data_IF_775702186141
#
_entry.id   IF_775702186141
#
_cell.length_a   1.000
_cell.length_b   1.000
_cell.length_c   1.000
_cell.angle_alpha   90.00
_cell.angle_beta   90.00
_cell.angle_gamma   90.00
#
_symmetry.space_group_name_H-M   'P 1'
#
loop_
_entity.id
_entity.type
_entity.pdbx_description
1 polymer ?
#
# COMPACT_ATOMS: atom_id res chain seq x y z
N UNK A 1 -27.49 -12.36 24.32
CA UNK A 1 -28.47 -12.66 23.47
C UNK A 1 -29.15 -11.69 23.01
N UNK A 2 -28.37 -11.38 21.51
CA UNK A 2 -28.87 -10.51 20.50
C UNK A 2 -29.70 -11.48 19.93
N UNK A 3 -31.17 -11.54 19.32
CA UNK A 3 -31.99 -12.27 18.40
C UNK A 3 -31.61 -11.97 17.04
N UNK A 4 -30.93 -12.87 16.42
CA UNK A 4 -30.51 -13.10 15.20
C UNK A 4 -31.96 -12.72 14.23
N UNK A 5 -32.55 -11.64 13.42
CA UNK A 5 -33.08 -12.05 12.23
C UNK A 5 -32.78 -10.98 11.54
N UNK A 6 -32.69 -10.54 10.13
CA UNK A 6 -33.08 -11.72 9.00
C UNK A 6 -33.26 -10.84 7.98
N UNK A 7 -33.08 -10.96 6.76
CA UNK A 7 -32.90 -9.75 5.39
C UNK A 7 -31.38 -9.56 5.76
N UNK A 8 -30.26 -10.16 4.59
CA UNK A 8 -29.11 -8.84 3.76
C UNK A 8 -29.45 -8.21 3.26
N UNK A 9 -28.95 -6.95 3.81
CA UNK A 9 -28.68 -5.62 3.27
C UNK A 9 -27.96 -5.72 1.73
N UNK A 10 -28.51 -5.76 0.44
CA UNK A 10 -28.42 -5.44 -0.67
C UNK A 10 -27.64 -4.01 -0.47
N UNK A 11 -26.75 -3.44 -0.28
CA UNK A 11 -25.92 -2.41 -0.48
C UNK A 11 -25.51 -1.75 -1.93
N UNK A 12 -26.60 -1.57 -2.38
CA UNK A 12 -26.39 -1.12 -3.77
C UNK A 12 -25.18 -0.23 -4.00
N UNK A 13 -24.08 -0.48 -4.64
CA UNK A 13 -23.13 0.30 -5.57
C UNK A 13 -23.81 1.32 -6.38
N UNK A 14 -24.03 2.50 -5.39
CA UNK A 14 -24.44 3.84 -6.12
C UNK A 14 -22.74 4.85 -5.55
N UNK A 15 -22.33 4.80 -7.33
CA UNK A 15 -21.32 5.56 -6.94
C UNK A 15 -21.12 7.12 -5.94
N UNK A 16 -20.71 6.88 -5.03
CA UNK A 16 -20.51 8.10 -3.98
C UNK A 16 -19.43 8.92 -4.74
N UNK A 17 -19.94 9.78 -4.84
CA UNK A 17 -19.28 11.55 -5.39
C UNK A 17 -18.47 12.00 -4.16
N UNK A 18 -17.55 12.15 -3.67
CA UNK A 18 -16.61 12.39 -2.89
C UNK A 18 -15.93 13.55 -3.09
N UNK A 19 -16.63 14.85 -3.04
CA UNK A 19 -15.76 15.84 -2.52
C UNK A 19 -14.80 16.04 -1.60
N UNK A 20 -13.50 16.21 -1.66
CA UNK A 20 -12.41 16.50 -0.63
C UNK A 20 -12.08 18.34 -0.56
N UNK A 21 -12.92 18.46 0.65
CA UNK A 21 -12.33 19.65 0.96
C UNK A 21 -10.68 19.57 2.24
N UNK A 22 -9.70 20.07 0.87
CA UNK A 22 -8.48 20.17 1.46
C UNK A 22 -7.61 21.03 2.88
N UNK A 23 -9.07 21.61 3.52
CA UNK A 23 -8.36 22.57 4.42
C UNK A 23 -9.27 22.15 5.79
N UNK A 24 -10.56 21.00 5.38
CA UNK A 24 -10.28 20.56 6.98
C UNK A 24 -10.15 19.35 7.75
N UNK A 25 -9.17 19.48 8.55
CA UNK A 25 -8.62 18.20 8.76
C UNK A 25 -9.18 17.42 10.01
N UNK A 26 -9.11 15.78 9.00
CA UNK A 26 -9.71 14.89 9.28
C UNK A 26 -9.24 14.87 10.89
N UNK A 27 -10.41 14.23 12.01
CA UNK A 27 -9.58 14.22 13.97
C UNK A 27 -10.11 12.62 13.80
N UNK A 28 -8.90 12.29 13.90
CA UNK A 28 -9.26 10.78 14.04
C UNK A 28 -9.97 9.94 16.09
N UNK A 29 -10.58 9.80 15.79
CA UNK A 29 -11.28 9.18 17.26
C UNK A 29 -11.13 8.10 17.32
N UNK A 30 -11.20 6.71 16.36
CA UNK A 30 -10.75 5.48 16.97
C UNK A 30 -10.28 4.35 15.52
N UNK A 31 -9.38 3.64 16.24
CA UNK A 31 -9.38 2.53 15.60
C UNK A 31 -9.94 1.64 15.64
N UNK A 32 -10.48 0.78 14.45
CA UNK A 32 -12.14 -0.07 14.13
C UNK A 32 -10.57 -1.51 14.01
N UNK A 33 -10.86 -2.46 15.02
CA UNK A 33 -10.39 -4.05 14.46
C UNK A 33 -9.06 -4.11 13.89
N UNK A 34 -8.06 -2.77 14.34
CA UNK A 34 -6.86 -2.72 13.82
C UNK A 34 -6.77 -2.40 12.28
N UNK A 35 -7.48 -2.24 11.78
CA UNK A 35 -7.69 -2.18 9.67
C UNK A 35 -8.35 -0.21 9.63
N UNK A 36 -9.24 -0.11 10.31
CA UNK A 36 -10.03 1.38 9.84
C UNK A 36 -9.67 2.32 11.17
N UNK A 37 -9.24 3.26 10.68
CA UNK A 37 -9.47 4.57 11.28
C UNK A 37 -10.82 5.73 10.85
N UNK A 38 -11.13 5.58 12.18
CA UNK A 38 -12.90 6.36 12.50
C UNK A 38 -12.17 7.95 12.78
N UNK A 39 -12.79 8.65 11.73
CA UNK A 39 -12.60 9.98 11.97
C UNK A 39 -13.84 10.94 11.88
N UNK A 40 -13.87 12.42 12.34
CA UNK A 40 -14.62 13.25 11.87
C UNK A 40 -14.22 14.77 11.44
N UNK A 41 -14.51 15.47 10.15
CA UNK A 41 -14.20 17.27 10.00
C UNK A 41 -15.30 17.75 10.87
N UNK A 42 -16.21 17.35 11.86
CA UNK A 42 -17.36 17.65 12.88
C UNK A 42 -18.37 17.38 11.92
N UNK A 43 -18.28 17.56 10.71
CA UNK A 43 -19.37 17.51 10.47
C UNK A 43 -19.94 15.67 9.93
N UNK A 44 -19.28 14.98 9.52
CA UNK A 44 -19.46 13.87 8.39
C UNK A 44 -18.51 12.80 9.34
N UNK A 45 -18.89 11.65 9.62
CA UNK A 45 -18.19 10.44 9.90
C UNK A 45 -17.51 10.13 8.84
N UNK A 46 -16.26 9.91 8.35
CA UNK A 46 -15.24 9.14 7.71
C UNK A 46 -14.38 8.45 8.39
N UNK A 47 -14.54 7.17 7.64
CA UNK A 47 -13.67 5.77 8.23
C UNK A 47 -12.94 6.05 6.92
N UNK A 48 -11.27 5.22 7.08
CA UNK A 48 -10.18 5.35 6.40
C UNK A 48 -9.54 3.82 6.68
N UNK A 49 -9.60 3.43 5.20
CA UNK A 49 -8.97 1.80 5.29
C UNK A 49 -7.51 2.29 5.59
N UNK A 50 -7.01 1.96 6.63
CA UNK A 50 -5.17 2.48 7.12
C UNK A 50 -4.28 1.35 6.19
N UNK A 51 -4.83 0.19 5.34
CA UNK A 51 -3.78 -0.32 4.69
C UNK A 51 -3.81 0.43 3.62
N UNK A 52 -4.81 0.55 2.96
CA UNK A 52 -5.36 1.53 1.43
C UNK A 52 -4.96 2.87 1.42
N UNK A 53 -4.90 3.17 2.40
CA UNK A 53 -4.13 4.69 2.89
C UNK A 53 -2.99 4.60 2.52
N UNK A 54 -2.17 3.96 3.24
CA UNK A 54 -0.43 3.69 3.62
C UNK A 54 0.05 3.31 2.17
N UNK A 55 -0.27 2.17 1.40
CA UNK A 55 -0.32 1.67 0.32
C UNK A 55 -0.30 3.59 -1.18
N UNK A 56 -1.00 4.26 -0.70
CA UNK A 56 -0.94 5.10 -1.59
C UNK A 56 0.12 5.87 -0.98
N UNK A 57 0.48 6.66 -0.03
CA UNK A 57 1.29 7.07 0.77
C UNK A 57 2.73 6.68 0.27
N UNK A 58 2.84 5.67 0.68
CA UNK A 58 3.81 4.54 -0.14
C UNK A 58 4.21 4.94 -1.88
N UNK A 59 3.21 4.53 -2.55
CA UNK A 59 3.59 4.63 -3.66
C UNK A 59 3.92 6.11 -4.59
N UNK A 60 2.67 7.27 -3.91
CA UNK A 60 3.39 8.41 -4.31
C UNK A 60 5.17 8.86 -4.29
N UNK A 61 5.29 8.13 -2.76
CA UNK A 61 6.75 8.59 -2.33
C UNK A 61 7.64 8.08 -3.05
N UNK A 62 7.53 6.95 -3.61
CA UNK A 62 8.25 6.11 -4.41
C UNK A 62 8.58 6.82 -6.14
N UNK A 63 7.30 7.81 -6.38
CA UNK A 63 7.36 8.03 -7.56
C UNK A 63 8.45 9.42 -7.63
N UNK A 64 8.31 9.69 -6.91
CA UNK A 64 9.24 11.11 -6.75
C UNK A 64 10.66 11.13 -6.88
N UNK A 65 11.27 11.80 -7.97
CA UNK A 65 12.68 11.49 -8.32
C UNK A 65 13.79 11.71 -7.23
N UNK A 66 13.72 12.58 -6.23
CA UNK A 66 14.44 12.83 -5.50
C UNK A 66 14.68 11.98 -4.04
N UNK A 67 13.70 10.85 -3.82
CA UNK A 67 14.35 9.50 -3.12
C UNK A 67 14.99 8.96 -4.32
N UNK A 68 16.29 8.89 -3.49
CA UNK A 68 17.48 8.07 -3.53
C UNK A 68 17.03 6.89 -2.36
N UNK A 69 16.06 5.92 -3.01
CA UNK A 69 15.42 5.02 -2.80
C UNK A 69 16.18 4.61 -1.48
N UNK A 70 16.07 5.12 0.20
CA UNK A 70 16.88 4.56 0.59
C UNK A 70 16.96 3.22 1.09
N UNK A 71 17.74 2.73 0.71
CA UNK A 71 18.34 1.20 0.88
C UNK A 71 18.62 0.87 2.33
N UNK A 72 17.69 -0.10 2.75
CA UNK A 72 17.57 -0.47 4.19
C UNK A 72 18.17 -1.77 3.90
N UNK A 73 19.56 -2.15 4.87
CA UNK A 73 20.28 -3.11 4.04
C UNK A 73 19.70 -4.10 5.42
N UNK A 74 19.50 -5.41 5.45
CA UNK A 74 19.07 -6.28 6.52
C UNK A 74 20.55 -6.71 7.06
N UNK A 75 19.71 -7.01 8.59
CA UNK A 75 20.70 -7.54 9.49
C UNK A 75 21.37 -8.63 9.34
N UNK A 76 20.11 -9.78 8.45
CA UNK A 76 20.90 -10.82 7.64
C UNK A 76 20.86 -10.76 6.68
N UNK A 77 21.69 -10.92 5.49
CA UNK A 77 21.24 -11.22 4.25
C UNK A 77 20.70 -12.54 4.08
N UNK A 78 19.74 -12.58 3.19
CA UNK A 78 18.90 -13.68 2.84
C UNK A 78 19.33 -14.38 1.50
N UNK A 79 19.58 -15.74 1.19
CA UNK A 79 19.80 -16.66 0.01
C UNK A 79 18.37 -16.69 -0.63
N UNK A 80 18.55 -16.01 -1.57
CA UNK A 80 17.22 -16.43 -2.22
C UNK A 80 17.40 -17.69 -3.58
N UNK A 81 16.90 -18.29 -3.46
CA UNK A 81 17.15 -19.75 -4.78
C UNK A 81 16.11 -19.19 -5.76
N UNK A 82 16.96 -19.96 -6.45
CA UNK A 82 15.58 -19.18 -8.06
C UNK A 82 15.88 -20.41 -9.37
N UNK A 83 15.03 -20.50 -10.47
CA UNK A 83 15.14 -21.15 -11.15
C UNK A 83 15.39 -20.48 -12.25
N UNK A 84 16.52 -21.42 -13.55
CA UNK A 84 17.31 -21.19 -14.20
C UNK A 84 15.97 -19.70 -15.18
N UNK A 85 14.73 -19.68 -15.11
CA UNK A 85 14.30 -18.80 -15.88
C UNK A 85 14.22 -17.03 -15.28
N UNK A 86 14.52 -17.34 -13.97
CA UNK A 86 14.16 -16.51 -12.74
C UNK A 86 15.87 -16.08 -12.80
N UNK A 87 16.84 -16.48 -13.30
CA UNK A 87 18.42 -16.29 -12.90
C UNK A 87 18.57 -14.93 -14.18
N UNK A 88 17.67 -15.87 -15.32
CA UNK A 88 17.80 -14.56 -16.63
C UNK A 88 17.34 -13.38 -16.34
N UNK A 89 15.72 -13.37 -15.94
CA UNK A 89 14.90 -12.09 -15.74
C UNK A 89 15.89 -11.50 -14.47
N UNK A 90 16.53 -11.66 -13.29
CA UNK A 90 17.43 -10.81 -12.31
C UNK A 90 18.57 -10.51 -13.01
N UNK A 91 19.25 -11.12 -13.85
CA UNK A 91 20.47 -10.73 -14.52
C UNK A 91 20.12 -9.49 -15.64
N UNK A 92 18.93 -9.75 -16.01
CA UNK A 92 18.13 -8.51 -16.81
C UNK A 92 17.83 -7.15 -16.66
N UNK A 93 17.67 -7.33 -15.46
CA UNK A 93 17.03 -6.26 -13.98
C UNK A 93 18.05 -6.05 -12.89
N UNK A 94 19.21 -6.31 -12.77
CA UNK A 94 19.93 -6.41 -11.95
C UNK A 94 20.32 -4.49 -11.11
N UNK A 95 20.35 -4.12 -12.75
CA UNK A 95 20.51 -2.63 -12.85
C UNK A 95 19.68 -1.56 -11.96
N UNK A 96 17.98 -1.93 -12.73
CA UNK A 96 17.19 -1.60 -12.66
C UNK A 96 17.07 -1.81 -11.19
N UNK A 97 16.85 -3.19 -10.57
CA UNK A 97 16.46 -3.42 -9.18
C UNK A 97 17.62 -2.28 -7.78
N UNK A 98 18.82 -2.52 -8.55
CA UNK A 98 19.69 -1.82 -7.59
C UNK A 98 18.93 -0.11 -8.13
N UNK A 99 18.94 0.58 -8.80
CA UNK A 99 18.03 1.89 -8.72
C UNK A 99 16.66 1.74 -7.98
N UNK A 100 15.99 0.65 -7.43
CA UNK A 100 14.94 0.36 -6.68
C UNK A 100 15.55 0.26 -5.17
N UNK A 101 16.42 0.15 -4.78
CA UNK A 101 17.22 0.00 -3.34
C UNK A 101 17.63 -1.35 -3.26
N UNK A 102 17.31 -2.13 -4.20
CA UNK A 102 17.53 -3.42 -3.76
C UNK A 102 18.85 -4.14 -4.08
N UNK A 103 19.72 -4.59 -3.29
CA UNK A 103 20.89 -4.93 -3.50
C UNK A 103 21.53 -6.75 -3.60
N UNK A 104 21.69 -7.01 -4.71
CA UNK A 104 21.85 -8.53 -4.93
C UNK A 104 22.69 -8.64 -5.87
N UNK A 105 23.61 -9.77 -4.94
CA UNK A 105 24.58 -10.48 -5.74
C UNK A 105 24.78 -11.96 -5.49
N UNK A 106 25.14 -12.24 -6.79
CA UNK A 106 24.87 -14.42 -7.77
C UNK A 106 25.59 -14.90 -6.40
N UNK A 107 25.00 -15.87 -6.40
CA UNK A 107 26.12 -16.78 -5.07
C UNK A 107 25.25 -17.89 -5.69
N UNK A 108 27.12 -19.10 -5.86
CA UNK A 108 26.51 -20.16 -6.84
C UNK A 108 25.26 -20.47 -7.67
N UNK A 109 25.35 -21.58 -8.58
CA UNK A 109 24.70 -21.76 -9.67
C UNK A 109 23.57 -21.23 -9.73
N UNK A 110 22.31 -20.69 -8.32
CA UNK A 110 21.06 -21.11 -8.26
C UNK A 110 20.57 -20.13 -7.43
N UNK A 111 21.38 -19.29 -7.11
CA UNK A 111 20.75 -18.27 -6.08
C UNK A 111 21.71 -17.15 -6.02
N UNK A 112 20.75 -15.92 -5.55
CA UNK A 112 21.17 -14.83 -5.21
C UNK A 112 20.98 -14.29 -3.97
N UNK A 113 22.29 -13.32 -3.39
CA UNK A 113 22.40 -13.15 -1.89
C UNK A 113 21.54 -11.57 -2.19
N UNK A 114 20.36 -11.58 -0.99
CA UNK A 114 20.10 -10.20 -1.17
C UNK A 114 20.04 -9.45 0.28
N UNK A 115 20.97 -8.11 -0.01
CA UNK A 115 21.46 -7.89 1.22
C UNK A 115 20.63 -6.18 1.60
N UNK A 116 19.67 -5.71 0.86
CA UNK A 116 18.97 -4.47 0.78
C UNK A 116 17.93 -4.78 0.26
N UNK A 117 16.96 -3.80 0.67
CA UNK A 117 15.50 -3.38 0.05
C UNK A 117 15.34 -2.31 0.51
N UNK A 118 14.53 -1.45 -1.17
CA UNK A 118 14.00 -0.46 -0.30
C UNK A 118 13.59 0.35 1.01
N UNK A 119 13.71 1.17 1.79
CA UNK A 119 13.48 1.31 3.31
C UNK A 119 11.87 0.93 3.45
N UNK A 120 11.08 2.05 2.47
CA UNK A 120 9.34 1.81 2.55
C UNK A 120 9.06 0.88 2.45
N UNK A 121 9.95 -0.17 2.01
CA UNK A 121 9.61 -1.99 2.41
C UNK A 121 9.74 -2.36 3.19
N UNK A 122 10.99 -2.08 4.09
CA UNK A 122 11.40 -2.72 5.00
C UNK A 122 10.68 -3.67 6.21
N UNK A 123 9.28 -2.81 6.38
CA UNK A 123 9.19 -3.82 7.44
C UNK A 123 8.20 -4.57 7.50
N UNK A 124 8.34 -5.18 5.79
CA UNK A 124 7.56 -6.76 4.73
C UNK A 124 8.39 -7.55 5.04
N UNK A 125 8.20 -8.72 4.22
CA UNK A 125 9.07 -9.76 4.03
C UNK A 125 10.14 -9.56 3.02
N UNK A 126 11.45 -9.21 3.40
CA UNK A 126 12.28 -8.97 1.95
C UNK A 126 12.05 -10.15 0.65
N UNK A 127 12.03 -11.44 1.15
CA UNK A 127 12.70 -12.53 0.08
C UNK A 127 10.85 -12.71 -0.46
N UNK A 128 9.94 -12.34 0.37
CA UNK A 128 8.31 -12.69 -0.28
C UNK A 128 8.54 -11.46 -1.64
N UNK A 129 8.92 -10.25 -1.16
CA UNK A 129 8.94 -9.12 -2.10
C UNK A 129 9.45 -9.10 -3.09
N UNK A 130 10.78 -9.85 -3.11
CA UNK A 130 11.36 -9.88 -4.41
C UNK A 130 11.19 -11.40 -5.32
N UNK A 131 10.62 -12.30 -4.57
CA UNK A 131 9.87 -13.41 -5.34
C UNK A 131 8.86 -12.58 -5.79
N UNK A 132 7.86 -11.99 -5.71
CA UNK A 132 6.61 -11.18 -6.35
C UNK A 132 7.23 -10.39 -7.47
N UNK A 133 8.12 -9.33 -7.19
CA UNK A 133 8.93 -8.73 -8.23
C UNK A 133 9.23 -9.64 -9.10
N UNK A 134 10.15 -10.98 -9.24
CA UNK A 134 10.39 -11.37 -9.98
C UNK A 134 9.28 -12.34 -11.04
N UNK A 135 8.75 -12.59 -10.63
CA UNK A 135 7.22 -13.18 -10.91
C UNK A 135 6.86 -12.14 -12.16
N UNK A 136 5.93 -10.74 -11.63
CA UNK A 136 5.90 -9.80 -12.02
C UNK A 136 6.64 -9.21 -13.16
N UNK A 137 8.16 -9.42 -13.20
CA UNK A 137 9.17 -8.98 -13.96
C UNK A 137 8.91 -10.27 -15.12
N UNK A 138 8.77 -11.62 -15.14
CA UNK A 138 8.61 -12.28 -15.81
C UNK A 138 7.46 -12.46 -16.54
N UNK A 139 6.29 -11.68 -16.33
CA UNK A 139 4.97 -12.03 -16.78
C UNK A 139 4.88 -10.98 -17.83
N UNK A 140 5.48 -9.28 -17.62
CA UNK A 140 5.35 -8.34 -18.05
C UNK A 140 6.51 -8.87 -19.11
N UNK A 141 7.39 -9.41 -19.36
CA UNK A 141 8.12 -9.99 -20.25
C UNK A 141 8.96 -8.58 -21.03
N UNK A 142 10.00 -8.42 -21.52
CA UNK A 142 11.25 -7.86 -22.30
C UNK A 142 10.77 -6.51 -22.95
N UNK A 143 9.87 -7.02 -23.72
CA UNK A 143 8.96 -6.29 -24.40
C UNK A 143 8.03 -4.63 -24.29
N UNK A 144 8.34 -5.20 -22.32
CA UNK A 144 6.97 -4.22 -22.13
C UNK A 144 6.95 -3.25 -22.01
N UNK A 145 6.86 -1.83 -22.12
CA UNK A 145 7.11 0.21 -21.61
C UNK A 145 7.29 -0.03 -20.41
N UNK A 146 8.62 0.85 -20.22
CA UNK A 146 9.79 1.05 -18.58
C UNK A 146 8.25 1.33 -18.03
N UNK A 147 8.24 2.48 -18.12
CA UNK A 147 6.93 2.93 -17.59
C UNK A 147 5.33 1.79 -17.08
N UNK A 148 5.18 0.91 -17.56
CA UNK A 148 4.57 0.39 -17.10
C UNK A 148 5.24 -0.48 -15.85
N UNK A 149 6.31 -0.99 -16.26
CA UNK A 149 7.10 -1.77 -15.53
C UNK A 149 7.54 -1.30 -13.85
N UNK A 150 7.80 -0.21 -14.30
CA UNK A 150 8.15 0.95 -13.20
C UNK A 150 6.33 1.34 -12.21
N UNK A 151 5.52 1.16 -13.00
CA UNK A 151 4.53 1.17 -12.21
C UNK A 151 4.20 -0.10 -11.41
N UNK A 152 4.11 -1.28 -12.06
CA UNK A 152 3.54 -2.44 -11.66
C UNK A 152 4.85 -2.82 -9.99
N UNK A 153 6.20 -2.55 -10.77
CA UNK A 153 7.44 -2.27 -9.29
C UNK A 153 6.95 -1.87 -7.95
N UNK A 154 6.46 -0.47 -8.34
CA UNK A 154 6.51 0.37 -7.61
C UNK A 154 5.05 -0.01 -6.70
N UNK A 155 3.92 -0.69 -7.26
CA UNK A 155 2.78 -1.09 -6.63
C UNK A 155 3.29 -2.22 -5.84
N UNK A 156 3.77 -3.18 -6.01
CA UNK A 156 4.83 -4.50 -5.34
C UNK A 156 4.86 -4.03 -3.54
N UNK A 157 6.34 -2.66 -4.18
CA UNK A 157 7.23 -2.33 -3.32
C UNK A 157 6.05 -1.40 -2.44
N UNK A 158 4.71 -0.76 -2.60
CA UNK A 158 3.94 0.22 -1.49
C UNK A 158 3.46 -0.94 -1.04
N UNK A 159 2.98 -1.78 -1.45
CA UNK A 159 1.58 -3.09 -0.68
C UNK A 159 3.00 -3.90 0.08
N UNK A 160 4.07 -3.94 -0.01
CA UNK A 160 4.95 -4.64 1.18
C UNK A 160 4.85 -3.99 2.08
N UNK A 161 5.40 -2.86 2.17
CA UNK A 161 5.78 -1.76 2.87
C UNK A 161 4.65 -0.84 3.48
N UNK A 162 3.04 -1.63 3.06
CA UNK A 162 2.22 -0.55 3.87
C UNK A 162 1.55 -1.43 5.59
N UNK A 163 1.00 -1.02 6.37
CA UNK A 163 0.55 -1.46 7.29
C UNK A 163 0.36 -2.52 6.81
N UNK A 164 -0.09 -3.15 7.54
CA UNK A 164 -1.14 -5.16 7.80
C UNK A 164 -2.02 -4.92 8.37
N UNK A 165 -2.99 -5.59 8.13
CA UNK A 165 -4.25 -5.66 8.60
C UNK A 165 -3.90 -6.09 9.94
N UNK A 166 -4.28 -5.14 11.16
CA UNK A 166 -3.89 -6.02 12.68
C UNK A 166 -2.41 -5.22 13.61
N UNK A 167 -2.08 -4.43 12.57
CA UNK A 167 -1.19 -3.72 13.14
C UNK A 167 -2.15 -2.29 14.22
N UNK A 168 -1.51 -1.91 15.36
CA UNK A 168 -2.34 -0.90 15.92
C UNK A 168 -1.50 0.53 15.64
N UNK A 169 -2.24 1.57 15.72
CA UNK A 169 -1.57 2.88 15.63
C UNK A 169 -2.10 3.63 16.83
N UNK A 170 -1.44 4.37 17.38
CA UNK A 170 -1.85 5.37 18.55
C UNK A 170 -2.79 6.70 17.73
N UNK A 171 -2.91 7.41 18.46
CA UNK A 171 -3.67 8.73 17.64
C UNK A 171 -2.50 9.66 16.91
N UNK A 172 -1.46 9.73 17.88
CA UNK A 172 -0.37 10.50 17.01
C UNK A 172 -0.09 10.09 15.42
N UNK A 173 -0.15 8.41 15.31
CA UNK A 173 0.31 7.47 14.03
C UNK A 173 -0.88 7.78 12.89
N UNK A 174 -2.59 8.00 13.69
CA UNK A 174 -3.25 8.13 12.86
C UNK A 174 -3.57 9.12 12.29
N UNK A 175 -2.83 10.50 13.18
CA UNK A 175 -2.79 11.69 12.82
C UNK A 175 -1.82 12.47 11.42
N UNK A 176 -0.90 11.36 11.69
CA UNK A 176 0.57 11.52 11.00
C UNK A 176 -0.22 10.58 9.57
N UNK A 177 -0.57 9.88 9.46
CA UNK A 177 -1.28 8.90 8.23
C UNK A 177 -2.49 9.87 7.63
N UNK A 178 -3.59 10.31 8.53
CA UNK A 178 -4.03 11.00 7.77
C UNK A 178 -3.27 12.66 7.48
N UNK A 179 -2.62 12.85 7.95
CA UNK A 179 -1.86 14.16 6.85
C UNK A 179 -0.96 13.83 5.89
N UNK A 180 -0.39 12.62 5.83
CA UNK A 180 0.50 12.09 4.78
C UNK A 180 -0.65 11.80 3.75
N UNK A 181 -1.79 11.03 3.87
CA UNK A 181 -2.43 10.66 2.93
C UNK A 181 -3.21 11.93 2.24
N UNK A 182 -3.64 13.15 2.35
CA UNK A 182 -3.96 14.39 1.93
C UNK A 182 -3.07 15.21 1.55
N UNK A 183 -1.37 14.44 1.76
CA UNK A 183 -0.42 15.28 0.91
C UNK A 183 -0.10 14.26 -0.71
N UNK A 184 -0.77 12.78 -0.88
CA UNK A 184 -0.48 12.39 -2.08
C UNK A 184 -1.97 13.06 -3.31
N UNK A 185 -1.16 12.48 -4.12
CA UNK A 185 -1.89 12.62 -5.61
C UNK A 185 -3.09 12.86 -5.77
N UNK A 186 -3.56 11.46 -5.41
CA UNK A 186 -4.62 11.08 -5.36
C UNK A 186 -4.99 10.25 -4.06
N UNK A 187 -5.81 10.51 -2.83
CA UNK A 187 -5.98 10.43 -1.37
C UNK A 187 -6.90 9.90 -1.82
N UNK A 188 -7.98 9.56 -2.73
CA UNK A 188 -9.20 9.09 -2.70
C UNK A 188 -9.12 7.32 -2.59
N UNK A 189 -8.14 7.23 -3.65
CA UNK A 189 -7.86 5.69 -4.25
C UNK A 189 -6.39 4.75 -4.16
N UNK A 190 -6.43 4.32 -4.00
CA UNK A 190 -5.31 3.38 -3.75
C UNK A 190 -4.53 3.20 -5.02
N UNK A 191 -3.32 2.88 -4.99
CA UNK A 191 -2.45 2.62 -6.46
C UNK A 191 -3.34 1.24 -6.92
N UNK A 192 -4.76 0.16 -6.23
CA UNK A 192 -4.73 -0.54 -7.12
C UNK A 192 -6.36 -0.67 -7.55
N UNK A 193 -6.89 0.61 -7.05
CA UNK A 193 -8.10 0.97 -7.50
C UNK A 193 -9.00 1.10 -6.19
N UNK A 194 -8.82 0.55 -4.91
CA UNK A 194 -9.29 0.51 -4.32
C UNK A 194 -9.91 1.98 -3.51
N UNK A 195 -11.07 2.09 -3.18
CA UNK A 195 -11.06 3.65 -1.76
C UNK A 195 -10.19 3.36 -0.75
N UNK A 196 -9.46 4.41 -0.60
CA UNK A 196 -8.69 4.69 0.76
C UNK A 196 -10.00 5.63 1.91
N UNK A 197 -10.76 5.92 1.73
CA UNK A 197 -11.71 6.41 2.72
C UNK A 197 -13.12 6.87 1.99
N UNK A 198 -14.00 6.50 2.94
CA UNK A 198 -15.40 6.20 2.50
C UNK A 198 -16.26 7.61 3.68
N UNK A 199 -16.91 8.40 3.30
CA UNK A 199 -17.88 9.20 3.92
C UNK A 199 -18.99 8.41 4.81
N UNK A 200 -19.54 9.21 5.08
CA UNK A 200 -21.07 9.12 6.01
C UNK A 200 -21.71 10.22 6.81
N UNK A 201 -22.66 10.51 5.55
CA UNK A 201 -23.53 12.00 5.70
C UNK A 201 -24.29 11.80 7.02
N UNK A 202 -24.86 12.90 7.40
CA UNK A 202 -25.86 13.27 8.26
C UNK A 202 -27.25 12.26 7.93
N UNK A 203 -27.29 12.77 6.49
CA UNK A 203 -28.43 12.52 5.53
C UNK A 203 -28.81 10.52 4.89
N UNK A 204 -27.13 9.84 4.89
CA UNK A 204 -26.98 8.56 5.16
C UNK A 204 -27.30 7.76 6.58
N UNK A 205 -26.88 8.72 7.76
CA UNK A 205 -27.06 8.11 9.01
C UNK A 205 -28.68 8.27 9.09
N UNK A 206 -29.06 9.37 9.12
CA UNK A 206 -30.60 9.48 8.92
C UNK A 206 -31.46 8.53 8.42
N UNK A 207 -31.31 8.64 7.18
CA UNK A 207 -31.56 7.01 6.37
C UNK A 207 -31.86 6.19 6.75
N UNK A 208 -30.48 5.46 7.33
CA UNK A 208 -30.12 4.28 8.09
C UNK A 208 -31.04 3.74 9.32
N UNK A 209 -31.54 5.13 9.93
CA UNK A 209 -31.74 4.62 10.83
C UNK A 209 -33.43 5.16 11.28
N UNK A 210 -33.96 5.49 9.59
CA UNK A 210 -35.44 5.56 9.37
C UNK A 210 -35.86 6.64 9.56
N UNK A 211 -35.01 7.79 9.70
CA UNK A 211 -35.34 9.66 10.11
C UNK A 211 -35.32 10.62 8.96
#
# INVERSE_FOLDING_TARGET
LFPVAGDGLQVTSEEIHIEIDAEQPLTPLYQFKNTYIICTDGQELVLIDQHAAHERIIYDKLGTENVERRAQELLIPETIEVNPKEIIVLQENLDYLKKQGFDLEEFGNNSFILRSVPALASKGSPKQLLTDIISELQELGKSVQLEVKQENIRKLIACHGAIKAGDQLTLQEMNQLIKDLYATENPLTCPHGRPTMVRITEEDLAKRFGR
#
